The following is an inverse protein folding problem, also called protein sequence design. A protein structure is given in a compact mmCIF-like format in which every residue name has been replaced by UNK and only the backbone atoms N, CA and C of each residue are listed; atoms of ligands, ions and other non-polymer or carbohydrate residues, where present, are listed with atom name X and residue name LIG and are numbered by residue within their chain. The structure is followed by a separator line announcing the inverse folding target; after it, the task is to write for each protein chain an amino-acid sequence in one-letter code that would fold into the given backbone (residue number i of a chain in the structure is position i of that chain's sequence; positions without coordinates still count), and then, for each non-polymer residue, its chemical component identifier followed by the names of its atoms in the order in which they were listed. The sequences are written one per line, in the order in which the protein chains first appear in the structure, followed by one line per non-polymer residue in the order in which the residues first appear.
data_IF_440637361345
#
_entry.id   IF_440637361345
#
_cell.length_a   1.000
_cell.length_b   1.000
_cell.length_c   1.000
_cell.angle_alpha   90.00
_cell.angle_beta   90.00
_cell.angle_gamma   90.00
#
_symmetry.space_group_name_H-M   'P 1'
#
loop_
_entity.id
_entity.type
_entity.pdbx_description
1 polymer ?
#
# COMPACT_ATOMS: atom_id res chain seq x y z
N UNK A 1 -11.43 11.00 -2.58
CA UNK A 1 -9.89 11.61 -2.67
C UNK A 1 -9.18 11.14 -1.90
N UNK A 2 -8.82 11.29 -0.40
CA UNK A 2 -7.97 10.67 0.69
C UNK A 2 -8.26 9.07 0.60
N UNK A 3 -9.65 9.09 0.57
CA UNK A 3 -10.31 7.44 0.92
C UNK A 3 -9.99 6.30 -0.75
N UNK A 4 -9.27 6.73 -1.59
CA UNK A 4 -8.99 6.28 -2.90
C UNK A 4 -7.59 5.84 -2.77
N UNK A 5 -6.68 6.91 -2.27
CA UNK A 5 -5.29 6.83 -2.07
C UNK A 5 -4.93 5.76 -0.78
N UNK A 6 -6.20 5.53 0.39
CA UNK A 6 -5.89 4.70 1.00
C UNK A 6 -6.22 3.55 0.85
N UNK A 7 -7.31 3.05 0.12
CA UNK A 7 -7.63 1.97 -0.57
C UNK A 7 -6.65 1.12 -1.71
N UNK A 8 -6.28 2.05 -2.41
CA UNK A 8 -4.59 2.02 -3.12
C UNK A 8 -3.76 1.14 -2.67
N UNK A 9 -3.04 1.70 -1.17
CA UNK A 9 -2.22 1.58 -0.33
C UNK A 9 -2.57 -0.35 0.24
N UNK A 10 -3.49 -0.10 0.60
CA UNK A 10 -4.34 -1.31 1.37
C UNK A 10 -4.07 -2.57 0.38
N UNK A 11 -4.31 -2.40 -1.00
CA UNK A 11 -4.48 -3.24 -2.45
C UNK A 11 -2.97 -3.68 -2.86
N UNK A 12 -2.02 -2.50 -2.26
CA UNK A 12 -0.83 -2.63 -2.63
C UNK A 12 -0.19 -3.32 -1.56
N UNK A 13 -0.21 -3.21 -0.29
CA UNK A 13 0.44 -4.36 0.69
C UNK A 13 -0.45 -5.69 1.62
N UNK A 14 -1.60 -5.51 0.73
CA UNK A 14 -2.08 -7.05 0.42
C UNK A 14 -1.82 -8.10 -0.58
N UNK A 15 -2.01 -7.48 -1.70
CA UNK A 15 -0.51 -8.07 -3.33
C UNK A 15 0.74 -8.51 -2.56
N UNK A 16 1.11 -7.52 -1.93
CA UNK A 16 2.69 -7.85 -0.99
C UNK A 16 2.80 -8.90 -0.10
N UNK A 17 1.61 -8.78 0.48
CA UNK A 17 1.66 -9.97 1.53
C UNK A 17 1.07 -11.09 1.00
N UNK A 18 0.27 -11.09 -0.15
CA UNK A 18 -0.01 -12.38 -0.83
C UNK A 18 1.52 -13.14 -1.47
N UNK A 19 2.27 -11.98 -2.05
CA UNK A 19 3.53 -12.78 -2.74
C UNK A 19 4.75 -12.73 -1.83
N UNK A 20 4.95 -11.84 -1.18
CA UNK A 20 6.20 -11.90 0.11
C UNK A 20 5.76 -13.20 1.27
N UNK A 21 4.65 -13.69 1.78
CA UNK A 21 4.37 -13.86 3.01
C UNK A 21 4.29 -13.10 4.33
N UNK A 22 4.58 -11.93 4.20
CA UNK A 22 5.37 -10.81 5.28
C UNK A 22 4.13 -10.72 6.04
N UNK A 23 4.76 -10.51 6.96
CA UNK A 23 3.10 -9.61 7.87
C UNK A 23 3.56 -7.93 7.80
N UNK A 24 1.73 -7.36 7.51
CA UNK A 24 1.71 -5.86 7.47
C UNK A 24 2.35 -5.23 8.48
N UNK A 25 2.34 -5.70 9.74
CA UNK A 25 3.33 -4.72 10.60
C UNK A 25 5.04 -4.67 10.50
N UNK A 26 5.91 -5.77 9.65
CA UNK A 26 6.58 -5.53 9.55
C UNK A 26 7.12 -5.10 7.98
N UNK A 27 6.33 -4.96 7.22
CA UNK A 27 6.29 -4.24 6.00
C UNK A 27 5.92 -2.49 6.09
N UNK A 28 5.13 -2.44 7.48
CA UNK A 28 4.72 -1.01 7.69
C UNK A 28 5.93 -0.42 8.91
N UNK A 29 6.51 -1.32 9.16
CA UNK A 29 7.91 -1.20 10.29
C UNK A 29 8.62 -0.21 9.05
N UNK A 30 8.82 -1.57 8.14
CA UNK A 30 9.83 -0.85 7.28
C UNK A 30 10.01 -0.01 6.27
N UNK A 31 8.62 0.38 5.69
CA UNK A 31 8.14 1.29 4.79
C UNK A 31 7.76 2.88 5.30
N UNK A 32 7.01 2.60 6.80
CA UNK A 32 6.24 4.31 7.02
C UNK A 32 7.26 4.11 8.36
N UNK A 33 8.24 2.96 8.83
CA UNK A 33 8.71 2.91 9.67
C UNK A 33 7.74 3.15 11.26
N UNK A 34 6.78 2.89 10.40
CA UNK A 34 5.51 2.79 12.03
C UNK A 34 4.88 1.78 11.83
N UNK A 35 4.41 0.42 12.86
CA UNK A 35 4.04 -0.69 12.28
C UNK A 35 2.37 -0.88 12.38
N UNK A 36 2.07 0.72 13.13
CA UNK A 36 0.36 1.11 13.36
C UNK A 36 -0.25 1.71 12.24
N UNK A 37 0.60 2.26 11.64
CA UNK A 37 0.13 2.99 10.31
C UNK A 37 -0.67 2.46 9.13
N UNK A 38 -0.69 0.81 9.46
CA UNK A 38 -0.96 0.31 8.48
C UNK A 38 -2.69 -0.20 9.35
N UNK A 39 -2.85 -0.22 10.69
CA UNK A 39 -3.50 -0.19 11.15
C UNK A 39 -4.45 0.82 11.27
N UNK A 40 -3.79 1.76 11.44
CA UNK A 40 -4.97 3.06 11.20
C UNK A 40 -5.69 3.55 10.02
N UNK A 41 -4.67 2.95 9.31
CA UNK A 41 -5.20 3.06 7.38
C UNK A 41 -6.59 2.54 7.63
N UNK A 42 -6.17 1.43 8.05
CA UNK A 42 -7.49 -0.27 7.95
C UNK A 42 -8.93 1.04 8.79
N UNK A 43 -8.48 0.83 9.69
CA UNK A 43 -9.42 1.77 11.10
C UNK A 43 -9.82 3.35 10.33
N UNK A 44 -9.40 3.67 9.01
CA UNK A 44 -9.91 4.84 8.16
C UNK A 44 -9.54 6.10 9.15
N UNK A 45 -8.65 6.31 9.86
CA UNK A 45 -8.24 7.42 11.09
C UNK A 45 -6.95 8.13 10.51
N UNK A 46 -6.26 7.41 10.15
CA UNK A 46 -4.29 7.76 9.75
C UNK A 46 -4.96 9.13 8.14
N UNK A 47 -4.90 10.36 8.50
CA UNK A 47 -4.55 11.45 7.73
C UNK A 47 -3.01 11.30 7.49
N UNK A 48 -2.37 10.94 6.29
CA UNK A 48 -1.14 10.69 6.09
C UNK A 48 -1.07 12.01 4.68
N UNK A 49 0.16 12.31 4.88
CA UNK A 49 0.75 13.32 3.50
C UNK A 49 1.22 12.72 2.21
N UNK A 50 0.66 13.56 1.11
CA UNK A 50 1.51 12.96 -0.29
C UNK A 50 2.99 12.55 0.02
N UNK A 51 3.65 13.07 0.85
CA UNK A 51 5.03 12.90 0.86
C UNK A 51 4.73 11.61 1.66
N UNK A 52 4.18 10.97 2.54
CA UNK A 52 4.49 9.64 3.10
C UNK A 52 4.40 9.07 1.99
N UNK A 53 2.64 9.22 1.38
CA UNK A 53 2.35 8.04 0.67
C UNK A 53 3.44 7.49 -0.42
N UNK A 54 4.03 8.76 -1.20
CA UNK A 54 5.33 8.51 -2.15
C UNK A 54 6.40 8.27 -1.07
N UNK A 55 7.09 8.04 -0.13
CA UNK A 55 7.79 7.63 0.61
C UNK A 55 7.49 6.06 0.48
N UNK A 56 6.48 5.80 1.04
CA UNK A 56 5.35 4.24 1.31
C UNK A 56 5.66 3.52 -0.56
N UNK A 57 5.18 4.19 -1.23
CA UNK A 57 5.10 3.13 -2.70
C UNK A 57 6.69 3.41 -3.46
N UNK A 58 7.61 4.39 -3.08
CA UNK A 58 8.73 4.00 -3.19
C UNK A 58 9.66 2.72 -2.20
N UNK A 59 9.18 2.41 -1.42
CA UNK A 59 10.18 1.42 -1.09
C UNK A 59 8.79 0.48 -1.46
N UNK A 60 7.69 0.46 -2.10
CA UNK A 60 7.20 -0.72 -2.22
C UNK A 60 8.24 -1.52 -3.82
N UNK A 61 8.20 -0.09 -4.42
CA UNK A 61 9.37 -0.56 -5.96
C UNK A 61 10.45 -1.28 -5.77
N UNK A 62 11.11 -0.79 -4.31
CA UNK A 62 12.57 -1.31 -4.71
C UNK A 62 12.05 -2.80 -3.55
N UNK A 63 11.32 -3.28 -2.78
CA UNK A 63 11.13 -4.03 -1.79
C UNK A 63 10.08 -4.86 -2.77
N UNK A 64 9.78 -4.98 -3.84
CA UNK A 64 8.82 -6.09 -4.43
C UNK A 64 9.23 -6.69 -4.74
N UNK A 65 8.65 -8.32 -4.19
CA UNK A 65 9.66 -9.39 -5.22
C UNK A 65 9.32 -9.53 -6.66
N UNK A 66 10.30 -10.11 -7.27
CA UNK A 66 10.50 -10.53 -8.61
C UNK A 66 9.38 -11.53 -8.48
N UNK A 67 9.04 -11.55 -9.90
CA UNK A 67 7.76 -12.25 -10.09
C UNK A 67 6.11 -11.87 -9.62
N UNK A 68 6.22 -11.21 -8.66
CA UNK A 68 4.90 -10.28 -8.14
C UNK A 68 4.02 -9.57 -9.12
N UNK A 69 2.83 -9.52 -9.33
CA UNK A 69 1.95 -8.86 -10.35
C UNK A 69 2.23 -7.36 -9.31
N UNK A 70 2.60 -5.64 -9.97
CA UNK A 70 2.18 -5.21 -9.26
C UNK A 70 0.47 -4.92 -9.82
N UNK A 71 -0.04 -4.16 -8.10
CA UNK A 71 -1.72 -4.01 -8.31
C UNK A 71 -1.56 -2.76 -9.19
N UNK A 72 -2.15 -2.86 -10.51
CA UNK A 72 -2.50 -2.12 -11.42
C UNK A 72 -3.61 -1.37 -11.31
N UNK A 73 -3.36 -0.37 -9.90
CA UNK A 73 -4.55 0.14 -9.18
C UNK A 73 -4.85 1.50 -10.14
N UNK A 74 -4.43 1.24 -11.66
CA UNK A 74 -4.74 2.81 -12.76
C UNK A 74 -6.04 2.16 -13.23
N UNK A 75 -6.10 1.03 -13.40
CA UNK A 75 -7.37 -0.34 -14.54
C UNK A 75 -8.76 0.42 -13.88
N UNK A 76 -9.11 0.66 -12.55
CA UNK A 76 -10.45 0.76 -11.80
C UNK A 76 -10.85 2.48 -11.89
N UNK A 77 -10.42 2.88 -13.04
CA UNK A 77 -11.15 3.51 -13.93
C UNK A 77 -12.22 2.64 -14.78
N UNK A 78 -13.69 2.96 -13.83
CA UNK A 78 -14.76 2.46 -14.92
C UNK A 78 -14.88 2.75 -16.65
N UNK A 79 -13.94 2.56 -17.37
CA UNK A 79 -14.45 2.53 -18.67
C UNK A 79 -14.33 1.48 -19.49
N UNK A 80 -15.42 0.78 -19.38
CA UNK A 80 -15.83 -0.52 -20.39
C UNK A 80 -17.29 -1.01 -20.19
N UNK A 81 -18.49 -0.38 -20.22
CA UNK A 81 -19.72 -1.13 -20.60
C UNK A 81 -20.95 0.16 -20.32
#
# INVERSE_FOLDING_TARGET
MEQELRNHLLALVSAYMGATGRSVSRTGHLAARDAAFFSRLEHGTANFTVRKYDEIVNWFTLAWPDGAAWPDLERRRGQCA
#
